data_IF_962833643392
#
_entry.id   IF_962833643392
#
_cell.length_a   1.000
_cell.length_b   1.000
_cell.length_c   1.000
_cell.angle_alpha   90.00
_cell.angle_beta   90.00
_cell.angle_gamma   90.00
#
_symmetry.space_group_name_H-M   'P 1'
#
loop_
_entity.id
_entity.type
_entity.pdbx_description
1 polymer ?
#
# COMPACT_ATOMS: atom_id res chain seq x y z
N UNK A 1 9.33 45.21 41.23
CA UNK A 1 8.94 46.39 41.24
C UNK A 1 7.71 45.72 40.70
N UNK A 2 6.40 46.02 40.85
CA UNK A 2 4.90 45.34 40.78
C UNK A 2 4.53 46.69 39.85
N UNK A 3 4.11 46.25 39.08
CA UNK A 3 2.84 46.98 38.33
C UNK A 3 1.85 46.72 37.54
N UNK A 4 1.00 47.66 37.75
CA UNK A 4 -0.33 47.19 38.46
C UNK A 4 -1.34 47.17 37.34
N UNK A 5 -2.40 45.97 37.69
CA UNK A 5 -3.58 45.69 36.92
C UNK A 5 -4.42 46.87 37.43
N UNK A 6 -5.06 47.39 36.53
CA UNK A 6 -6.33 48.21 36.44
C UNK A 6 -6.41 49.21 35.92
N UNK A 7 -7.30 48.89 34.56
CA UNK A 7 -7.96 50.00 33.88
C UNK A 7 -7.68 49.14 32.17
N UNK A 8 -9.09 48.89 31.79
CA UNK A 8 -10.34 49.58 31.47
C UNK A 8 -11.55 48.77 31.64
N UNK A 9 -12.32 49.30 32.11
CA UNK A 9 -14.10 49.07 32.35
C UNK A 9 -14.32 50.13 32.69
N UNK A 10 -14.98 50.66 31.41
CA UNK A 10 -15.93 51.45 31.63
C UNK A 10 -16.50 52.36 30.62
N UNK A 11 -16.96 52.25 29.44
CA UNK A 11 -17.55 52.91 28.40
C UNK A 11 -18.55 52.16 27.41
N UNK A 12 -19.54 52.15 27.16
CA UNK A 12 -20.38 51.54 26.38
C UNK A 12 -21.78 50.95 26.52
N UNK A 13 -22.30 51.94 27.19
CA UNK A 13 -24.33 52.21 26.96
C UNK A 13 -24.54 54.01 26.95
N UNK A 14 -24.52 53.83 25.77
CA UNK A 14 -25.07 55.18 25.24
C UNK A 14 -25.90 54.52 24.04
N UNK A 15 -27.14 54.96 23.53
CA UNK A 15 -28.26 55.23 22.71
C UNK A 15 -27.79 55.65 21.16
N UNK A 16 -28.20 55.18 20.26
CA UNK A 16 -28.56 55.39 18.82
C UNK A 16 -28.17 56.86 18.42
N UNK A 17 -27.14 56.53 16.82
CA UNK A 17 -28.33 57.21 15.74
C UNK A 17 -27.60 56.60 14.55
N UNK A 18 -28.31 56.27 13.93
CA UNK A 18 -28.01 55.46 12.38
C UNK A 18 -27.31 56.20 11.17
N UNK A 19 -26.70 55.22 10.80
CA UNK A 19 -25.92 55.22 9.40
C UNK A 19 -25.62 54.18 8.51
N UNK A 20 -26.26 53.69 7.77
CA UNK A 20 -25.68 52.33 7.13
C UNK A 20 -24.50 52.07 6.29
N UNK A 21 -23.41 52.12 7.13
CA UNK A 21 -22.54 51.17 6.22
C UNK A 21 -22.66 50.22 5.78
N UNK A 22 -22.02 49.30 4.50
CA UNK A 22 -22.13 48.36 3.73
C UNK A 22 -21.36 47.54 4.77
N UNK A 23 -22.13 46.24 4.45
CA UNK A 23 -21.68 44.74 5.27
C UNK A 23 -20.44 44.26 5.23
N UNK A 24 -19.65 44.49 5.86
CA UNK A 24 -18.19 44.18 6.25
C UNK A 24 -19.04 42.33 6.54
N UNK A 25 -18.93 41.84 5.52
CA UNK A 25 -19.19 40.14 5.99
C UNK A 25 -17.97 39.72 7.25
N UNK A 26 -17.94 39.20 8.27
CA UNK A 26 -17.16 39.25 9.37
C UNK A 26 -15.93 38.13 9.03
N UNK A 27 -14.94 37.88 9.18
CA UNK A 27 -14.14 36.71 8.92
C UNK A 27 -14.57 35.71 9.99
N UNK A 28 -15.27 35.83 10.99
CA UNK A 28 -15.60 34.78 11.89
C UNK A 28 -16.43 33.88 11.71
N UNK A 29 -17.48 34.45 10.64
CA UNK A 29 -18.21 34.03 9.70
C UNK A 29 -18.08 32.74 8.66
N UNK A 30 -16.71 32.81 7.87
CA UNK A 30 -16.58 32.27 7.21
C UNK A 30 -15.61 31.11 8.16
N UNK A 31 -14.92 31.19 8.97
CA UNK A 31 -13.81 30.59 9.71
C UNK A 31 -14.92 29.62 10.16
N UNK A 32 -16.08 29.71 11.13
CA UNK A 32 -17.29 29.00 11.65
C UNK A 32 -17.48 27.76 10.41
N UNK A 33 -18.11 28.06 9.40
CA UNK A 33 -18.73 27.80 7.96
C UNK A 33 -17.38 26.59 7.69
N UNK A 34 -16.59 27.18 7.41
CA UNK A 34 -15.32 26.70 7.29
C UNK A 34 -14.85 24.88 8.32
N UNK A 35 -14.53 25.32 9.61
CA UNK A 35 -14.96 24.81 10.52
C UNK A 35 -16.21 23.70 10.59
N UNK A 36 -17.54 24.06 10.72
CA UNK A 36 -18.17 23.06 10.10
C UNK A 36 -18.16 21.91 9.31
N UNK A 37 -17.99 22.66 7.97
CA UNK A 37 -17.53 21.54 6.68
C UNK A 37 -16.18 21.08 6.85
N UNK A 38 -15.15 21.03 7.61
CA UNK A 38 -14.38 20.56 7.97
C UNK A 38 -14.36 19.24 8.80
N UNK A 39 -15.27 19.51 9.82
CA UNK A 39 -16.19 18.35 10.88
C UNK A 39 -16.59 17.71 9.87
N UNK A 40 -17.14 17.99 9.23
CA UNK A 40 -18.63 17.29 8.34
C UNK A 40 -18.01 16.00 6.85
N UNK A 41 -16.56 16.84 6.76
CA UNK A 41 -16.17 16.11 5.48
C UNK A 41 -15.64 14.81 5.54
N UNK A 42 -16.43 13.79 4.72
CA UNK A 42 -16.03 12.73 4.65
C UNK A 42 -14.33 11.95 5.13
N UNK A 43 -15.12 11.00 5.82
CA UNK A 43 -13.56 10.34 6.51
C UNK A 43 -13.68 8.74 5.98
N UNK A 44 -12.21 8.62 4.70
CA UNK A 44 -11.81 7.73 4.22
C UNK A 44 -11.69 6.72 5.58
N UNK A 45 -12.61 5.78 5.57
CA UNK A 45 -12.18 4.29 5.65
C UNK A 45 -11.91 3.56 4.18
N UNK A 46 -10.20 3.53 4.72
CA UNK A 46 -9.68 2.73 3.34
C UNK A 46 -10.30 1.48 3.07
N UNK A 47 -11.10 1.29 1.71
CA UNK A 47 -11.28 0.86 0.61
C UNK A 47 -11.64 1.68 -0.83
N UNK A 48 -11.64 0.81 -1.54
CA UNK A 48 -11.75 1.36 -3.22
C UNK A 48 -13.45 1.83 -3.30
N UNK A 49 -13.14 3.03 -3.50
CA UNK A 49 -14.65 3.94 -4.10
C UNK A 49 -13.95 4.32 -5.38
N UNK A 50 -14.48 3.94 -6.47
CA UNK A 50 -14.25 4.53 -8.14
C UNK A 50 -15.07 6.00 -8.35
N UNK A 51 -14.72 6.96 -7.86
CA UNK A 51 -15.23 8.13 -8.02
C UNK A 51 -16.16 8.10 -9.89
N UNK A 52 -17.01 8.54 -9.92
CA UNK A 52 -17.66 8.67 -10.85
C UNK A 52 -17.23 9.68 -12.02
N UNK A 53 -16.61 9.56 -13.26
CA UNK A 53 -15.70 10.42 -14.52
C UNK A 53 -16.80 11.36 -14.59
N UNK A 54 -16.40 12.93 -14.53
CA UNK A 54 -17.37 13.99 -14.68
C UNK A 54 -16.27 13.90 -15.96
N UNK A 55 -16.78 14.44 -17.21
CA UNK A 55 -16.28 15.47 -18.21
C UNK A 55 -16.64 16.12 -18.11
N UNK A 56 -15.38 17.45 -17.83
CA UNK A 56 -14.93 18.78 -17.69
C UNK A 56 -14.40 19.10 -19.35
N UNK A 57 -15.05 19.87 -20.18
CA UNK A 57 -14.31 20.74 -21.12
C UNK A 57 -13.11 21.23 -21.21
N UNK A 58 -12.70 21.22 -22.35
CA UNK A 58 -11.09 21.97 -22.47
C UNK A 58 -10.70 22.85 -21.92
N UNK A 59 -9.51 22.33 -21.71
CA UNK A 59 -8.23 23.50 -21.23
C UNK A 59 -6.82 22.80 -21.45
N UNK A 60 -6.11 23.74 -21.85
CA UNK A 60 -4.77 22.57 -22.14
C UNK A 60 -3.70 22.24 -20.87
N UNK A 61 -4.37 22.12 -20.08
CA UNK A 61 -3.89 21.08 -19.08
C UNK A 61 -3.32 19.42 -19.53
N UNK A 62 -2.15 19.28 -19.31
CA UNK A 62 -1.47 18.17 -19.19
C UNK A 62 -2.27 17.32 -17.92
N UNK A 63 -3.31 16.79 -18.42
CA UNK A 63 -4.01 16.04 -17.38
C UNK A 63 -3.62 14.78 -16.68
N UNK A 64 -2.53 14.85 -15.94
CA UNK A 64 -2.12 13.48 -15.42
C UNK A 64 -2.73 12.48 -15.04
N UNK A 65 -2.44 11.16 -15.02
CA UNK A 65 -3.92 10.23 -14.21
C UNK A 65 -3.67 10.15 -13.35
N UNK A 66 -4.19 10.74 -12.38
CA UNK A 66 -3.36 10.93 -10.82
C UNK A 66 -4.06 9.23 -9.47
N UNK A 67 -4.74 8.53 -10.89
CA UNK A 67 -5.01 7.02 -10.15
C UNK A 67 -3.97 5.82 -9.97
N UNK A 68 -2.91 6.31 -10.30
CA UNK A 68 -1.47 5.80 -10.79
C UNK A 68 -0.47 5.85 -9.72
N UNK A 69 -0.50 4.82 -8.67
CA UNK A 69 0.51 5.08 -8.19
C UNK A 69 2.36 5.36 -8.78
N UNK A 70 3.03 5.74 -8.08
CA UNK A 70 4.31 5.82 -8.40
C UNK A 70 4.86 4.15 -9.53
N UNK A 71 5.43 4.65 -10.29
CA UNK A 71 5.93 3.37 -11.25
C UNK A 71 7.07 2.58 -10.16
N UNK A 72 6.97 1.26 -10.11
CA UNK A 72 7.48 0.36 -9.51
C UNK A 72 8.27 -0.50 -9.95
N UNK A 73 9.58 -1.20 -9.90
CA UNK A 73 10.46 -1.74 -10.59
C UNK A 73 10.06 -3.59 -10.69
N UNK A 74 8.87 -4.08 -9.94
CA UNK A 74 7.76 -4.91 -10.26
C UNK A 74 6.93 -4.74 -11.13
N UNK A 75 6.23 -3.40 -11.18
CA UNK A 75 5.48 -3.35 -12.18
C UNK A 75 6.16 -2.89 -13.37
N UNK A 76 6.70 -2.48 -13.73
CA UNK A 76 7.58 -2.14 -14.66
C UNK A 76 8.04 -3.89 -15.39
N UNK A 77 8.58 -4.86 -14.84
CA UNK A 77 9.38 -5.53 -15.27
C UNK A 77 7.72 -6.71 -15.90
N UNK A 78 6.81 -6.42 -14.78
CA UNK A 78 5.59 -7.24 -15.27
C UNK A 78 4.76 -6.67 -16.26
N UNK A 79 4.89 -5.20 -16.67
CA UNK A 79 4.35 -5.18 -17.87
C UNK A 79 4.57 -5.22 -19.26
N UNK A 80 6.41 -5.40 -18.71
CA UNK A 80 6.99 -5.66 -19.43
C UNK A 80 7.27 -6.76 -20.53
N UNK A 81 6.98 -7.96 -19.68
CA UNK A 81 7.28 -9.63 -19.51
C UNK A 81 6.16 -10.44 -19.97
N UNK A 82 4.56 -9.52 -19.41
CA UNK A 82 3.39 -10.07 -19.28
C UNK A 82 3.07 -11.04 -20.45
N UNK A 83 3.69 -10.97 -21.77
CA UNK A 83 3.61 -11.82 -22.92
C UNK A 83 4.38 -13.61 -22.82
N UNK A 84 5.55 -13.38 -21.72
CA UNK A 84 6.51 -14.10 -21.58
C UNK A 84 6.02 -15.65 -20.64
N UNK A 85 6.06 -16.59 -21.15
CA UNK A 85 5.18 -17.51 -20.52
C UNK A 85 5.80 -18.17 -19.23
N UNK A 86 5.88 -18.29 -18.31
CA UNK A 86 6.14 -18.79 -16.94
C UNK A 86 7.28 -19.62 -17.13
N UNK A 87 8.43 -19.91 -16.43
CA UNK A 87 9.19 -21.35 -16.80
C UNK A 87 9.16 -22.08 -15.04
N UNK A 88 8.85 -23.67 -15.64
CA UNK A 88 8.92 -24.23 -14.72
C UNK A 88 10.33 -24.79 -14.06
N UNK A 89 10.56 -24.59 -12.75
CA UNK A 89 11.48 -24.63 -12.12
C UNK A 89 11.80 -25.68 -11.11
N UNK A 90 12.70 -26.54 -10.44
CA UNK A 90 12.85 -27.18 -9.45
C UNK A 90 13.53 -26.93 -8.13
N UNK A 91 13.52 -26.80 -7.34
CA UNK A 91 14.36 -26.73 -6.62
C UNK A 91 15.50 -27.79 -5.81
N UNK A 92 16.34 -26.94 -5.47
CA UNK A 92 17.48 -28.55 -5.42
C UNK A 92 17.52 -27.95 -3.69
N UNK A 93 17.90 -29.56 -3.44
CA UNK A 93 18.81 -29.73 -1.62
C UNK A 93 20.48 -28.90 -1.55
N UNK A 94 20.98 -28.83 -2.80
CA UNK A 94 22.37 -28.24 -2.78
C UNK A 94 21.95 -26.89 -3.09
N UNK A 95 22.41 -25.75 -2.24
CA UNK A 95 22.72 -24.53 -2.23
C UNK A 95 23.22 -23.83 -3.27
N UNK A 96 24.39 -24.63 -4.06
CA UNK A 96 24.91 -23.89 -5.24
C UNK A 96 24.43 -24.15 -6.32
N UNK A 97 23.47 -25.36 -6.64
CA UNK A 97 22.34 -25.17 -7.79
C UNK A 97 21.35 -24.68 -7.43
N UNK A 98 20.83 -23.54 -6.49
CA UNK A 98 19.80 -22.66 -6.52
C UNK A 98 20.27 -20.85 -6.86
N UNK A 99 19.63 -20.05 -7.35
CA UNK A 99 19.33 -19.50 -7.12
C UNK A 99 18.08 -19.04 -6.12
N UNK A 100 18.32 -17.90 -5.42
CA UNK A 100 17.52 -17.20 -4.60
C UNK A 100 16.17 -17.03 -4.52
N UNK A 101 15.15 -18.04 -4.88
CA UNK A 101 14.29 -18.29 -5.43
C UNK A 101 12.97 -18.63 -3.77
N UNK A 102 13.65 -19.34 -3.74
CA UNK A 102 12.96 -20.02 -2.46
C UNK A 102 11.73 -20.81 -2.39
N UNK A 103 12.36 -21.98 -3.41
CA UNK A 103 11.55 -23.13 -4.03
C UNK A 103 12.13 -24.20 -3.36
N UNK A 104 10.68 -24.80 -2.44
CA UNK A 104 11.25 -26.30 -2.26
C UNK A 104 11.48 -27.08 -3.12
N UNK A 105 12.64 -27.78 -2.35
CA UNK A 105 13.26 -28.50 -2.96
C UNK A 105 12.37 -30.26 -3.07
N UNK A 106 12.76 -30.55 -4.88
CA UNK A 106 12.12 -31.44 -5.55
C UNK A 106 10.72 -30.78 -6.10
N UNK A 107 9.69 -29.77 -5.62
CA UNK A 107 9.06 -29.11 -6.28
C UNK A 107 8.89 -28.55 -7.53
N UNK A 108 7.63 -29.09 -8.16
CA UNK A 108 7.46 -28.44 -9.75
C UNK A 108 7.09 -26.70 -9.50
N UNK A 109 7.52 -25.61 -9.81
CA UNK A 109 7.25 -24.56 -9.79
C UNK A 109 6.89 -23.41 -10.80
N UNK A 110 6.30 -23.09 -11.10
CA UNK A 110 5.85 -22.00 -12.32
C UNK A 110 6.40 -20.97 -11.77
N UNK A 111 7.46 -19.96 -12.47
CA UNK A 111 7.98 -19.31 -12.06
C UNK A 111 8.11 -17.80 -13.25
N UNK A 112 7.24 -16.61 -12.86
CA UNK A 112 7.21 -15.65 -13.87
C UNK A 112 8.41 -15.08 -14.61
N UNK A 113 8.70 -14.52 -15.73
CA UNK A 113 9.87 -14.40 -16.08
C UNK A 113 10.46 -12.85 -15.32
N UNK A 114 9.36 -11.89 -14.71
CA UNK A 114 9.76 -11.02 -13.88
C UNK A 114 9.69 -11.22 -12.73
N UNK A 115 9.46 -12.43 -12.00
CA UNK A 115 9.81 -12.75 -10.89
C UNK A 115 11.27 -13.26 -10.62
N UNK A 116 11.87 -14.01 -11.77
CA UNK A 116 13.57 -14.33 -12.21
C UNK A 116 14.11 -13.27 -12.35
N UNK A 117 13.84 -12.49 -13.04
CA UNK A 117 14.66 -11.27 -13.54
C UNK A 117 14.36 -10.12 -12.25
N UNK A 118 13.89 -9.79 -11.26
CA UNK A 118 13.67 -9.52 -10.10
C UNK A 118 14.71 -9.87 -8.90
N UNK A 119 14.79 -10.91 -8.80
CA UNK A 119 15.61 -11.99 -8.35
C UNK A 119 16.98 -12.00 -8.65
N UNK A 120 17.63 -11.82 -9.65
CA UNK A 120 19.00 -11.83 -10.45
C UNK A 120 18.70 -13.12 -10.55
N UNK A 121 17.95 -14.01 -10.89
CA UNK A 121 18.10 -15.47 -11.39
C UNK A 121 17.85 -15.52 -12.87
N UNK A 122 18.26 -14.55 -13.50
CA UNK A 122 18.02 -14.06 -15.05
C UNK A 122 18.66 -16.00 -16.24
N UNK A 123 19.75 -16.59 -15.32
CA UNK A 123 20.33 -17.64 -15.43
C UNK A 123 19.67 -18.37 -16.20
N UNK A 124 18.69 -18.66 -15.22
CA UNK A 124 17.88 -19.84 -15.21
C UNK A 124 16.93 -20.00 -16.56
N UNK A 125 16.56 -18.89 -17.17
CA UNK A 125 15.82 -18.57 -18.40
C UNK A 125 16.55 -19.52 -19.26
N UNK A 126 15.00 -20.17 -20.13
CA UNK A 126 15.71 -20.98 -21.50
C UNK A 126 16.35 -20.22 -22.34
N UNK A 127 17.51 -21.04 -23.44
CA UNK A 127 18.39 -20.16 -24.12
C UNK A 127 17.49 -19.17 -24.89
N UNK A 128 16.54 -20.04 -25.39
CA UNK A 128 15.81 -19.68 -26.23
C UNK A 128 14.93 -18.38 -25.76
N UNK A 129 14.23 -17.95 -25.01
CA UNK A 129 13.70 -17.26 -24.29
C UNK A 129 14.58 -16.05 -23.99
N UNK A 130 16.13 -16.35 -23.19
CA UNK A 130 16.65 -15.03 -22.83
C UNK A 130 17.32 -14.48 -24.24
N UNK A 131 17.78 -15.32 -25.09
CA UNK A 131 18.55 -14.73 -26.45
C UNK A 131 16.92 -13.61 -27.41
N UNK A 132 15.89 -14.57 -27.60
CA UNK A 132 14.64 -13.55 -27.65
C UNK A 132 14.02 -12.50 -27.23
N UNK A 133 14.38 -12.11 -25.79
CA UNK A 133 14.19 -10.98 -24.43
C UNK A 133 15.60 -10.10 -25.33
N UNK A 134 16.64 -10.36 -24.90
CA UNK A 134 18.11 -9.99 -25.65
C UNK A 134 17.80 -8.90 -26.70
N UNK A 135 16.79 -10.12 -28.16
CA UNK A 135 17.03 -9.17 -28.99
C UNK A 135 15.96 -8.31 -29.10
N UNK A 136 14.96 -8.05 -28.50
CA UNK A 136 13.73 -7.35 -27.99
C UNK A 136 13.89 -6.25 -27.30
N UNK A 137 14.95 -6.23 -26.64
CA UNK A 137 15.37 -5.07 -25.62
C UNK A 137 14.61 -5.18 -24.53
N UNK A 138 14.42 -6.59 -24.06
CA UNK A 138 14.02 -7.01 -22.47
C UNK A 138 14.65 -7.62 -21.44
N UNK A 139 16.19 -7.84 -21.57
CA UNK A 139 17.02 -8.43 -21.17
C UNK A 139 16.86 -7.37 -19.65
N UNK A 140 17.26 -8.08 -18.74
CA UNK A 140 17.49 -7.28 -17.00
C UNK A 140 17.73 -5.89 -17.07
N UNK A 141 19.16 -5.77 -17.72
CA UNK A 141 20.14 -4.53 -18.37
C UNK A 141 18.27 -3.21 -18.84
N UNK A 142 17.80 -3.56 -19.97
CA UNK A 142 16.99 -2.97 -20.46
C UNK A 142 15.51 -2.81 -19.39
N UNK A 143 15.52 -3.65 -18.84
CA UNK A 143 14.60 -3.30 -18.29
C UNK A 143 14.30 -2.78 -17.04
N UNK A 144 16.32 -2.37 -16.61
CA UNK A 144 16.66 -1.33 -15.32
C UNK A 144 16.26 0.00 -16.42
N UNK A 145 16.70 0.19 -17.34
CA UNK A 145 16.45 1.29 -18.14
C UNK A 145 15.73 1.64 -18.32
N UNK A 146 14.55 1.07 -18.67
CA UNK A 146 12.93 1.00 -18.76
C UNK A 146 12.29 1.74 -17.29
N UNK A 147 12.72 1.00 -16.53
CA UNK A 147 12.05 1.75 -15.26
C UNK A 147 12.96 2.91 -14.69
N UNK A 148 14.07 2.96 -15.17
CA UNK A 148 14.93 4.81 -14.65
C UNK A 148 14.10 5.83 -15.85
N UNK A 149 13.63 5.38 -16.82
CA UNK A 149 13.59 6.52 -17.95
C UNK A 149 11.88 6.49 -17.42
N UNK A 150 11.26 5.65 -17.34
CA UNK A 150 9.20 6.03 -16.85
C UNK A 150 9.80 6.62 -15.25
N UNK A 151 10.49 6.34 -14.30
CA UNK A 151 10.59 6.87 -13.34
C UNK A 151 10.99 8.02 -13.54
N UNK A 152 12.07 8.69 -14.34
CA UNK A 152 12.70 10.15 -14.72
C UNK A 152 11.19 10.97 -15.22
N UNK A 153 10.65 10.82 -16.25
CA UNK A 153 9.65 10.57 -16.31
C UNK A 153 8.52 11.71 -16.11
N UNK A 154 7.97 10.37 -14.75
CA UNK A 154 7.12 10.68 -13.84
C UNK A 154 7.63 12.16 -13.23
N UNK A 155 8.58 11.81 -12.64
CA UNK A 155 9.53 13.02 -11.62
C UNK A 155 9.40 14.35 -12.06
N UNK A 156 9.58 14.18 -13.52
CA UNK A 156 9.69 15.42 -14.47
C UNK A 156 7.97 16.00 -14.82
N UNK A 157 7.36 14.95 -14.87
CA UNK A 157 5.74 15.32 -14.82
C UNK A 157 4.45 15.64 -14.17
N UNK A 158 4.09 14.44 -14.09
CA UNK A 158 3.01 14.43 -12.55
C UNK A 158 3.67 14.58 -11.12
N UNK A 159 4.68 13.95 -10.96
CA UNK A 159 5.29 13.91 -9.55
C UNK A 159 6.44 15.41 -9.38
N UNK A 160 6.34 16.37 -10.56
CA UNK A 160 7.03 17.26 -10.52
C UNK A 160 6.21 18.19 -8.77
N UNK A 161 7.36 19.03 -8.05
CA UNK A 161 6.80 19.84 -7.21
C UNK A 161 5.61 21.09 -7.66
N UNK A 162 5.70 21.20 -9.11
CA UNK A 162 4.73 22.84 -9.16
C UNK A 162 3.11 21.59 -9.81
N UNK A 163 3.17 20.13 -9.98
CA UNK A 163 2.15 19.63 -10.55
C UNK A 163 2.09 18.72 -8.76
N UNK A 164 2.57 18.56 -8.30
CA UNK A 164 2.38 18.07 -6.90
C UNK A 164 1.16 19.11 -6.12
N UNK A 165 2.11 20.51 -6.01
CA UNK A 165 1.20 21.56 -5.37
C UNK A 165 0.19 21.79 -6.11
N UNK A 166 0.02 21.96 -7.57
CA UNK A 166 -1.58 21.85 -8.23
C UNK A 166 -2.14 20.86 -7.07
N UNK A 167 -1.96 19.78 -7.12
CA UNK A 167 -2.51 18.90 -7.35
C UNK A 167 -3.21 18.84 -5.51
N UNK A 168 -2.36 19.03 -4.59
CA UNK A 168 -2.66 19.16 -3.12
C UNK A 168 -3.65 20.74 -2.77
N UNK A 169 -3.27 21.58 -3.80
CA UNK A 169 -4.51 22.71 -3.36
C UNK A 169 -5.40 22.41 -4.17
N UNK A 170 -5.84 21.80 -5.30
CA UNK A 170 -7.36 21.68 -5.78
C UNK A 170 -7.76 20.14 -4.55
N UNK A 171 -6.97 19.31 -4.45
CA UNK A 171 -7.68 18.43 -3.35
C UNK A 171 -8.14 19.15 -2.06
N UNK A 172 -7.43 20.14 -1.36
CA UNK A 172 -8.27 21.00 -0.23
C UNK A 172 -8.80 21.83 -0.56
N UNK A 173 -9.22 22.42 -1.21
CA UNK A 173 -10.04 23.13 -1.98
C UNK A 173 -11.67 22.68 -2.06
N UNK A 174 -11.59 21.18 -2.50
CA UNK A 174 -12.50 20.29 -2.81
C UNK A 174 -12.82 19.75 -1.44
N UNK A 175 -12.18 19.60 -0.42
CA UNK A 175 -12.52 19.52 0.97
C UNK A 175 -12.98 20.31 2.05
N UNK A 176 -12.49 21.85 1.80
CA UNK A 176 -13.36 22.98 2.20
C UNK A 176 -12.94 23.98 1.52
N UNK A 177 -13.23 25.11 0.31
CA UNK A 177 -12.68 26.13 -0.11
C UNK A 177 -11.53 26.89 1.07
N UNK A 178 -12.18 27.19 2.78
CA UNK A 178 -11.36 27.93 3.41
C UNK A 178 -10.11 27.16 3.74
N UNK A 179 -9.61 25.91 3.53
CA UNK A 179 -8.63 25.59 3.93
C UNK A 179 -6.94 26.26 3.12
N UNK A 180 -6.87 26.31 2.05
CA UNK A 180 -5.59 27.68 1.96
C UNK A 180 -5.59 28.63 2.82
N UNK A 181 -6.27 29.46 3.36
CA UNK A 181 -6.93 30.45 4.08
C UNK A 181 -6.03 29.89 5.54
N UNK A 182 -6.71 28.83 6.01
CA UNK A 182 -6.57 27.55 7.23
C UNK A 182 -4.88 27.12 7.48
N UNK A 183 -4.61 27.00 6.38
CA UNK A 183 -2.96 26.30 6.34
C UNK A 183 -2.12 27.53 6.89
N UNK A 184 -2.29 28.78 6.77
CA UNK A 184 -1.61 30.07 6.28
C UNK A 184 -1.64 30.29 8.22
N UNK A 185 -2.30 29.29 9.07
CA UNK A 185 -1.98 29.61 10.72
C UNK A 185 -1.07 29.37 11.10
N UNK A 186 -0.16 29.89 12.10
CA UNK A 186 1.01 29.82 12.77
C UNK A 186 1.41 28.59 13.52
N UNK A 187 0.00 28.02 13.98
CA UNK A 187 -0.09 26.07 14.58
C UNK A 187 -0.41 25.21 13.82
N UNK A 188 -0.16 25.20 12.41
CA UNK A 188 -0.17 24.16 11.63
C UNK A 188 1.30 23.60 11.64
N UNK A 189 1.61 22.23 11.51
CA UNK A 189 2.98 21.91 11.09
C UNK A 189 2.73 20.45 10.46
N UNK A 190 3.73 20.33 10.31
CA UNK A 190 3.92 18.39 9.01
C UNK A 190 4.21 17.84 10.31
N UNK A 191 3.96 16.46 10.03
CA UNK A 191 4.47 14.98 10.29
C UNK A 191 4.49 14.19 9.38
N UNK A 192 6.29 13.90 9.41
CA UNK A 192 6.86 13.28 8.63
C UNK A 192 6.88 11.69 9.25
N UNK A 193 6.72 10.23 8.60
CA UNK A 193 6.73 9.11 9.00
C UNK A 193 8.31 8.85 8.84
N UNK A 194 9.08 8.12 10.22
CA UNK A 194 10.25 7.41 9.54
C UNK A 194 10.39 6.00 10.43
N UNK A 195 11.00 5.06 9.48
CA UNK A 195 10.80 3.71 9.55
C UNK A 195 12.22 3.28 9.49
N UNK A 196 12.72 2.51 10.66
CA UNK A 196 13.62 1.82 10.65
C UNK A 196 13.17 0.23 9.78
N UNK A 197 14.33 0.10 8.96
CA UNK A 197 14.35 -1.03 8.32
C UNK A 197 15.05 -1.97 8.78
N UNK A 198 15.14 -3.21 8.35
CA UNK A 198 15.81 -4.34 9.20
C UNK A 198 16.24 -5.42 7.80
N UNK A 199 17.38 -5.60 7.20
CA UNK A 199 17.77 -6.84 6.30
C UNK A 199 17.08 -7.51 6.90
N UNK A 200 16.19 -8.61 6.29
CA UNK A 200 15.48 -9.90 6.83
C UNK A 200 15.95 -11.27 5.83
N UNK A 201 16.71 -12.21 5.93
CA UNK A 201 17.33 -13.07 4.94
C UNK A 201 15.82 -14.01 5.13
N UNK A 202 15.32 -14.99 4.13
CA UNK A 202 14.07 -15.60 3.71
C UNK A 202 13.69 -16.55 4.33
N UNK A 203 15.21 -17.31 3.75
CA UNK A 203 15.87 -18.57 3.93
C UNK A 203 16.79 -18.89 4.59
N UNK A 204 16.85 -20.44 4.70
CA UNK A 204 18.45 -20.78 5.55
C UNK A 204 19.67 -21.15 3.97
N UNK A 205 18.83 -21.15 2.69
CA UNK A 205 20.05 -20.79 1.90
C UNK A 205 20.22 -19.07 1.95
N UNK A 206 19.90 -18.43 2.12
CA UNK A 206 20.20 -16.99 1.79
C UNK A 206 20.83 -17.16 3.48
N UNK A 207 20.72 -17.54 4.34
CA UNK A 207 21.69 -17.69 5.32
C UNK A 207 22.94 -18.06 5.55
N UNK A 208 22.49 -19.25 4.55
CA UNK A 208 23.81 -19.71 4.43
C UNK A 208 24.82 -18.27 3.83
N UNK A 209 24.46 -18.15 2.75
CA UNK A 209 25.30 -17.11 1.73
C UNK A 209 25.39 -16.17 2.18
N UNK A 210 24.69 -15.38 3.34
CA UNK A 210 25.46 -14.54 4.14
C UNK A 210 26.53 -14.95 5.34
N UNK A 211 26.52 -15.66 5.51
CA UNK A 211 27.82 -16.86 6.30
C UNK A 211 27.01 -16.96 7.76
N UNK A 212 25.66 -16.94 7.21
CA UNK A 212 25.58 -17.14 8.75
C UNK A 212 25.29 -18.45 9.69
N UNK A 213 26.24 -18.87 10.99
CA UNK A 213 26.70 -20.73 10.90
C UNK A 213 25.22 -21.01 11.95
N UNK A 214 24.13 -19.65 12.03
CA UNK A 214 23.18 -20.77 13.74
C UNK A 214 21.83 -21.19 12.69
N UNK A 215 21.36 -22.21 13.11
CA UNK A 215 20.55 -22.57 12.92
C UNK A 215 18.79 -21.98 12.29
N UNK A 216 18.73 -21.93 10.87
CA UNK A 216 17.38 -21.60 10.51
C UNK A 216 16.73 -21.75 11.20
N UNK A 217 15.50 -21.40 12.05
CA UNK A 217 13.85 -21.64 13.10
C UNK A 217 13.13 -22.22 11.88
N UNK A 218 12.48 -23.25 12.87
CA UNK A 218 11.24 -24.23 11.57
C UNK A 218 10.18 -23.99 13.04
N UNK A 219 9.18 -23.07 11.74
CA UNK A 219 8.99 -22.37 10.88
C UNK A 219 9.84 -21.45 10.44
N UNK A 220 10.01 -20.81 9.17
CA UNK A 220 11.39 -20.58 9.01
C UNK A 220 10.67 -19.14 9.07
N UNK A 221 10.94 -18.56 10.19
CA UNK A 221 10.99 -17.02 10.93
C UNK A 221 12.03 -16.27 9.83
N UNK A 222 11.95 -15.23 9.53
CA UNK A 222 13.11 -14.71 8.89
C UNK A 222 14.00 -14.25 9.76
N UNK A 223 15.54 -13.91 9.26
CA UNK A 223 15.97 -13.78 10.34
C UNK A 223 16.99 -11.86 9.88
N UNK A 224 17.03 -11.13 10.73
CA UNK A 224 17.19 -9.83 10.75
C UNK A 224 18.92 -10.19 10.40
N UNK A 225 19.82 -9.58 9.40
CA UNK A 225 21.09 -9.18 9.40
C UNK A 225 21.35 -7.55 9.01
N UNK A 226 22.44 -7.32 9.28
CA UNK A 226 23.16 -6.20 8.55
C UNK A 226 22.42 -4.99 9.31
N UNK A 227 23.15 -3.44 9.24
CA UNK A 227 22.65 -2.58 10.08
C UNK A 227 21.73 -2.03 10.19
N UNK A 228 20.56 -1.53 11.20
CA UNK A 228 19.25 -0.82 10.55
C UNK A 228 19.46 0.51 9.91
N UNK A 229 18.60 0.68 8.95
CA UNK A 229 18.47 1.77 7.52
C UNK A 229 17.36 2.45 8.01
N UNK A 230 17.47 3.94 8.52
CA UNK A 230 16.43 4.67 9.08
C UNK A 230 15.71 5.37 7.84
N UNK A 231 15.02 5.22 7.27
CA UNK A 231 14.41 5.77 5.89
C UNK A 231 13.33 6.72 6.52
N UNK A 232 12.84 8.15 5.79
CA UNK A 232 12.20 9.17 6.15
C UNK A 232 11.04 8.51 5.38
N UNK A 233 9.79 8.83 5.72
CA UNK A 233 9.08 8.02 4.70
C UNK A 233 9.10 9.20 3.08
N UNK A 234 8.81 8.35 1.73
CA UNK A 234 9.07 9.05 0.53
C UNK A 234 8.40 8.98 -0.61
N UNK A 235 7.06 8.63 -0.36
CA UNK A 235 5.22 9.22 -1.06
C UNK A 235 4.87 9.89 0.05
N UNK A 236 4.60 9.66 1.12
CA UNK A 236 3.16 10.38 2.06
C UNK A 236 3.60 11.17 3.37
N UNK A 237 3.25 12.10 3.81
CA UNK A 237 3.14 12.92 4.58
C UNK A 237 1.65 13.40 5.76
N UNK A 238 2.02 13.77 6.96
CA UNK A 238 0.82 14.73 7.55
C UNK A 238 0.64 15.65 7.53
N UNK A 239 -0.85 16.62 7.78
CA UNK A 239 -0.66 18.03 7.93
C UNK A 239 -1.76 17.92 9.20
N UNK A 240 -1.09 18.58 9.96
CA UNK A 240 -1.43 18.52 11.75
C UNK A 240 -1.78 20.47 11.50
N UNK A 241 -3.56 20.02 11.75
CA UNK A 241 -4.10 21.18 12.05
C UNK A 241 -4.77 21.58 13.36
N UNK A 242 -4.28 22.19 14.23
CA UNK A 242 -5.01 22.44 15.18
C UNK A 242 -5.92 24.00 15.26
N UNK A 243 -7.26 23.38 15.41
CA UNK A 243 -8.24 24.18 15.18
C UNK A 243 -9.63 24.08 16.09
N UNK A 244 -10.13 25.07 16.60
CA UNK A 244 -11.50 24.49 17.36
C UNK A 244 -11.31 23.66 18.45
N UNK A 245 -10.53 23.72 19.62
CA UNK A 245 -10.01 22.78 20.48
C UNK A 245 -9.49 21.21 19.93
N UNK A 246 -9.35 21.36 18.67
CA UNK A 246 -8.76 19.89 18.59
C UNK A 246 -7.97 19.88 17.09
N UNK A 247 -7.29 18.60 16.46
CA UNK A 247 -6.37 18.38 15.63
C UNK A 247 -7.23 17.95 14.36
N UNK A 248 -7.21 18.51 13.44
CA UNK A 248 -7.45 18.02 12.00
C UNK A 248 -6.56 17.49 11.63
N UNK A 249 -6.48 16.27 11.37
CA UNK A 249 -5.03 15.58 10.44
C UNK A 249 -5.34 14.58 9.29
N UNK A 250 -4.61 15.24 8.17
CA UNK A 250 -4.94 14.96 6.82
C UNK A 250 -3.57 14.39 6.34
N UNK A 251 -3.52 12.74 5.70
CA UNK A 251 -2.69 12.01 5.07
C UNK A 251 -2.57 13.05 3.92
N UNK A 252 -1.34 13.33 3.15
CA UNK A 252 -1.06 13.09 1.92
C UNK A 252 -0.24 12.50 1.37
N UNK A 253 -0.64 11.75 0.01
CA UNK A 253 0.33 10.34 -0.17
C UNK A 253 0.17 10.34 -1.72
N UNK A 254 0.97 10.57 -2.24
CA UNK A 254 1.32 9.96 -4.07
C UNK A 254 0.95 8.70 -4.37
N UNK A 255 0.76 8.18 -3.23
CA UNK A 255 0.61 6.50 -3.49
C UNK A 255 -0.76 6.19 -3.38
N UNK A 256 -1.89 7.36 -3.55
CA UNK A 256 -3.14 7.21 -3.20
C UNK A 256 -4.04 8.24 -4.15
N UNK A 257 -4.97 7.68 -4.93
CA UNK A 257 -5.76 8.46 -6.18
C UNK A 257 -5.85 9.76 -5.43
N UNK A 258 -6.43 9.94 -4.16
CA UNK A 258 -7.39 10.86 -3.48
C UNK A 258 -6.17 12.42 -3.42
N UNK A 259 -4.70 11.56 -3.14
CA UNK A 259 -3.35 12.44 -2.81
C UNK A 259 -3.82 13.14 -1.22
N UNK A 260 -4.95 13.72 -1.27
CA UNK A 260 -5.37 14.44 0.37
C UNK A 260 -6.58 13.43 0.99
N UNK A 261 -6.17 12.95 2.37
CA UNK A 261 -7.53 12.12 2.72
C UNK A 261 -7.30 12.69 4.40
N UNK A 262 -8.84 13.13 4.71
CA UNK A 262 -8.63 13.36 6.14
C UNK A 262 -8.72 12.07 7.03
N UNK A 263 -7.94 12.18 8.12
CA UNK A 263 -7.95 10.87 8.92
C UNK A 263 -8.29 10.97 10.47
N UNK A 264 -9.00 10.08 10.82
CA UNK A 264 -9.20 10.08 12.53
C UNK A 264 -8.32 9.43 13.71
N UNK A 265 -7.54 8.67 13.00
CA UNK A 265 -6.30 8.07 13.47
C UNK A 265 -5.36 8.88 14.22
N UNK A 266 -4.64 8.47 14.96
CA UNK A 266 -3.54 9.09 15.44
C UNK A 266 -2.37 8.57 14.06
N UNK A 267 -1.23 9.97 13.23
CA UNK A 267 -0.30 9.68 12.58
C UNK A 267 0.59 8.15 12.48
N UNK A 268 0.76 7.98 13.82
CA UNK A 268 1.74 6.84 14.03
C UNK A 268 1.08 5.46 13.90
N UNK A 269 -0.41 5.55 14.42
CA UNK A 269 -1.20 4.29 13.87
C UNK A 269 -1.25 4.36 12.64
N UNK A 270 -2.04 5.25 12.38
CA UNK A 270 -2.30 5.19 10.77
C UNK A 270 -0.89 4.63 9.89
N UNK A 271 0.16 5.27 10.10
CA UNK A 271 0.91 5.04 9.31
C UNK A 271 1.67 3.69 9.65
N UNK A 272 1.97 3.25 10.46
CA UNK A 272 1.99 1.90 10.71
C UNK A 272 1.24 0.67 10.00
N UNK A 273 -0.06 1.15 9.90
CA UNK A 273 -1.03 0.39 9.22
C UNK A 273 -1.28 0.60 7.55
N UNK A 274 -0.57 1.60 7.22
CA UNK A 274 -0.60 2.32 6.06
C UNK A 274 0.70 1.87 5.48
N UNK A 275 1.82 1.69 5.78
CA UNK A 275 3.19 1.56 5.13
C UNK A 275 3.32 1.95 3.92
N UNK A 276 2.41 1.25 3.31
CA UNK A 276 2.41 1.23 2.05
C UNK A 276 1.90 2.51 0.80
N UNK A 277 0.99 3.13 1.50
CA UNK A 277 0.88 4.36 1.03
C UNK A 277 1.65 5.41 1.35
N UNK A 278 2.45 5.24 2.77
CA UNK A 278 3.78 5.94 3.00
C UNK A 278 5.14 5.74 2.04
N UNK A 279 5.62 4.71 2.70
CA UNK A 279 6.61 4.18 1.53
C UNK A 279 6.88 3.44 0.22
N UNK A 280 5.53 2.95 -0.22
CA UNK A 280 5.51 2.77 -1.39
C UNK A 280 5.36 0.85 -1.01
N UNK A 281 6.00 0.04 -2.30
CA UNK A 281 6.50 -1.17 -2.34
C UNK A 281 7.82 -1.29 -1.22
N UNK A 282 7.56 -1.60 -0.23
CA UNK A 282 8.64 -2.59 0.20
C UNK A 282 9.68 -3.66 -0.26
N UNK A 283 10.78 -3.68 -0.43
CA UNK A 283 11.19 -5.03 -0.96
C UNK A 283 11.55 -6.18 -0.04
N UNK A 284 10.93 -7.23 -0.50
CA UNK A 284 11.09 -8.36 0.29
C UNK A 284 11.76 -8.63 1.86
N UNK A 285 13.07 -8.59 1.16
CA UNK A 285 14.10 -8.78 1.93
C UNK A 285 14.25 -7.50 3.09
N UNK A 286 13.28 -6.54 3.35
CA UNK A 286 13.51 -5.50 4.32
C UNK A 286 12.08 -5.80 4.96
N UNK A 287 12.36 -5.42 6.66
CA UNK A 287 11.23 -5.65 7.32
C UNK A 287 11.44 -4.11 8.18
N UNK A 288 10.22 -3.96 7.83
CA UNK A 288 10.45 -2.39 9.28
C UNK A 288 9.97 -2.80 10.77
N UNK A 289 10.74 -2.11 11.35
CA UNK A 289 10.82 -2.27 12.25
C UNK A 289 10.61 -1.36 13.32
N UNK A 290 10.43 -0.31 13.50
CA UNK A 290 10.43 0.85 14.22
C UNK A 290 9.85 2.28 13.72
N UNK A 291 8.38 2.80 13.57
CA UNK A 291 8.30 3.63 13.28
C UNK A 291 8.17 4.66 14.30
N UNK A 292 8.98 6.25 13.81
CA UNK A 292 8.57 7.37 14.48
C UNK A 292 8.37 8.39 13.71
N UNK A 293 7.57 9.66 14.30
CA UNK A 293 7.30 10.90 13.76
C UNK A 293 8.43 11.86 13.96
N UNK A 294 8.70 12.90 12.81
CA UNK A 294 9.10 14.06 12.74
C UNK A 294 8.34 14.97 12.79
N UNK A 295 8.13 16.06 13.56
CA UNK A 295 7.51 16.93 13.54
C UNK A 295 8.57 17.82 12.64
N UNK A 296 8.06 18.70 11.80
CA UNK A 296 8.95 19.49 11.01
C UNK A 296 7.81 21.30 10.60
N UNK A 297 8.49 22.15 10.80
CA UNK A 297 7.66 23.36 10.30
C UNK A 297 7.29 23.41 9.18
N UNK A 298 6.01 24.18 9.10
CA UNK A 298 5.39 24.06 7.35
C UNK A 298 6.20 25.17 6.69
N UNK A 299 7.15 25.64 7.07
CA UNK A 299 7.66 26.92 6.22
C UNK A 299 6.35 28.13 5.90
N UNK A 300 6.79 28.96 5.32
CA UNK A 300 5.82 30.21 4.92
C UNK A 300 4.89 29.47 4.05
N UNK A 301 5.07 28.89 3.18
CA UNK A 301 3.92 27.89 2.51
C UNK A 301 3.62 26.47 2.72
N UNK A 302 3.03 25.93 3.59
CA UNK A 302 2.68 24.62 3.71
C UNK A 302 2.66 23.79 2.57
N UNK A 303 1.64 24.04 1.39
CA UNK A 303 1.85 23.42 0.29
C UNK A 303 2.93 23.13 -0.13
N UNK A 304 3.58 24.30 -0.69
CA UNK A 304 4.94 24.18 -1.19
C UNK A 304 5.96 23.56 -0.71
N UNK A 305 5.92 23.49 0.54
CA UNK A 305 7.10 22.79 1.44
C UNK A 305 6.66 21.59 1.29
N UNK A 306 5.40 21.09 1.16
CA UNK A 306 4.76 19.80 1.00
C UNK A 306 5.39 18.97 0.04
N UNK A 307 5.06 19.58 -0.95
CA UNK A 307 5.08 19.26 -2.59
C UNK A 307 6.89 18.71 -2.64
N UNK A 308 7.79 19.68 -2.22
CA UNK A 308 9.48 19.61 -2.26
C UNK A 308 9.14 18.33 -1.54
N UNK A 309 8.78 18.23 -0.98
CA UNK A 309 9.38 17.13 0.26
C UNK A 309 8.73 15.76 0.03
N UNK A 310 7.70 15.59 -0.78
CA UNK A 310 6.94 14.54 -1.73
C UNK A 310 7.85 14.09 -2.91
N UNK A 311 8.10 15.37 -3.96
CA UNK A 311 9.13 15.17 -4.62
C UNK A 311 10.24 14.83 -4.52
N UNK A 312 11.06 14.67 -3.19
CA UNK A 312 12.36 14.75 -2.81
C UNK A 312 12.10 13.34 -2.29
N UNK A 313 10.89 12.52 -1.96
CA UNK A 313 10.57 11.53 -0.91
C UNK A 313 10.19 10.22 -2.71
N UNK A 314 9.30 10.96 -3.51
CA UNK A 314 9.75 10.24 -4.29
C UNK A 314 11.07 10.10 -5.52
N UNK A 315 11.53 10.90 -5.56
CA UNK A 315 13.26 10.82 -5.79
C UNK A 315 13.84 9.41 -4.66
N UNK A 316 13.84 9.81 -3.79
CA UNK A 316 14.20 8.42 -2.66
C UNK A 316 13.31 7.38 -2.65
N UNK A 317 12.00 7.43 -3.24
CA UNK A 317 11.89 6.04 -3.65
C UNK A 317 12.07 4.88 -4.86
N UNK A 318 12.90 5.86 -5.77
CA UNK A 318 13.71 5.47 -6.97
C UNK A 318 14.45 4.37 -6.45
N UNK A 319 15.19 5.01 -5.82
CA UNK A 319 16.83 4.00 -5.40
C UNK A 319 15.95 3.20 -3.90
N UNK A 320 14.79 3.55 -3.68
CA UNK A 320 14.61 1.95 -2.83
C UNK A 320 13.79 0.88 -3.04
N UNK A 321 12.74 1.59 -4.45
CA UNK A 321 12.36 0.63 -5.53
C UNK A 321 13.12 -0.45 -6.58
N UNK A 322 14.08 0.34 -6.75
CA UNK A 322 15.51 -0.33 -7.60
C UNK A 322 16.18 -0.90 -6.81
N UNK A 323 16.22 -1.11 -5.49
CA UNK A 323 17.57 -1.53 -4.70
C UNK A 323 17.97 -2.84 -5.42
N UNK A 324 19.30 -3.46 -5.13
CA UNK A 324 19.79 -4.64 -5.48
C UNK A 324 19.17 -5.83 -5.29
N UNK A 325 18.77 -6.38 -5.82
CA UNK A 325 18.40 -8.12 -5.69
C UNK A 325 18.93 -8.58 -4.87
N UNK A 326 17.87 -9.42 -4.14
CA UNK A 326 18.66 -10.47 -2.94
C UNK A 326 20.22 -11.37 -3.27
N UNK A 327 19.75 -11.69 -4.21
CA UNK A 327 20.81 -12.51 -5.11
C UNK A 327 22.18 -11.56 -5.02
N UNK A 328 22.11 -10.07 -5.46
CA UNK A 328 23.01 -9.68 -5.48
C UNK A 328 23.55 -8.55 -4.52
N UNK A 329 22.78 -8.66 -3.03
CA UNK A 329 23.14 -8.40 -2.07
C UNK A 329 23.86 -9.42 -1.00
N UNK A 330 23.88 -11.08 -1.71
CA UNK A 330 24.52 -12.15 -0.86
C UNK A 330 26.12 -11.93 -1.17
N UNK A 331 26.48 -12.42 0.22
CA UNK A 331 28.19 -12.29 -0.31
C UNK A 331 28.46 -13.64 -1.36
N UNK A 332 27.97 -14.62 -0.83
CA UNK A 332 28.34 -15.82 -2.03
C UNK A 332 27.15 -15.62 -2.69
N UNK A 333 26.97 -15.33 -4.12
CA UNK A 333 26.12 -15.00 -4.94
C UNK A 333 26.18 -16.05 -5.96
N UNK A 334 24.99 -16.63 -6.41
CA UNK A 334 24.34 -17.90 -6.99
C UNK A 334 23.85 -17.01 -8.08
N UNK A 335 24.07 -16.28 -8.61
CA UNK A 335 22.89 -15.54 -9.97
C UNK A 335 23.48 -16.00 -11.37
N UNK A 336 24.54 -16.68 -11.61
CA UNK A 336 24.80 -17.25 -12.49
C UNK A 336 24.50 -18.62 -12.80
N UNK A 337 24.14 -19.62 -12.07
CA UNK A 337 23.57 -20.64 -11.73
C UNK A 337 22.13 -21.04 -12.74
N UNK A 338 22.08 -21.92 -13.58
CA UNK A 338 20.77 -22.18 -13.61
C UNK A 338 19.79 -23.55 -12.83
N UNK A 339 19.11 -22.79 -12.60
CA UNK A 339 17.92 -24.06 -12.10
C UNK A 339 17.42 -25.02 -12.41
N UNK A 340 17.65 -26.13 -11.97
CA UNK A 340 16.56 -27.32 -13.11
C UNK A 340 15.61 -27.08 -13.42
N UNK A 341 15.18 -27.61 -14.40
CA UNK A 341 14.17 -27.35 -15.40
C UNK A 341 13.31 -28.01 -15.03
N UNK A 342 11.47 -28.07 -14.95
CA UNK A 342 11.14 -29.24 -14.64
C UNK A 342 11.39 -30.23 -16.02
N UNK A 343 11.18 -31.45 -15.24
CA UNK A 343 11.29 -32.71 -16.08
C UNK A 343 9.87 -32.64 -17.59
N UNK A 344 10.27 -33.06 -18.46
CA UNK A 344 8.72 -32.62 -19.82
C UNK A 344 7.82 -33.34 -19.28
N UNK A 345 6.56 -32.96 -19.34
CA UNK A 345 5.54 -33.53 -18.79
C UNK A 345 5.54 -35.06 -19.83
N UNK A 346 5.56 -36.35 -19.65
CA UNK A 346 5.44 -37.23 -19.93
C UNK A 346 4.29 -37.50 -21.08
N UNK A 347 4.52 -38.01 -22.83
CA UNK A 347 3.78 -37.89 -23.30
C UNK A 347 2.32 -38.14 -22.89
N UNK A 348 0.81 -37.67 -22.95
CA UNK A 348 -0.19 -38.82 -22.41
C UNK A 348 0.09 -40.23 -23.64
N UNK A 349 -0.10 -40.92 -23.07
CA UNK A 349 0.25 -42.63 -22.99
C UNK A 349 -1.42 -42.38 -24.29
N UNK A 350 -0.87 -42.17 -25.37
CA UNK A 350 -1.89 -42.85 -26.54
C UNK A 350 -2.34 -44.06 -26.72
N UNK A 351 -3.36 -44.22 -26.20
CA UNK A 351 -4.06 -45.70 -26.19
C UNK A 351 -3.98 -46.18 -27.43
N UNK A 352 -3.06 -46.59 -27.68
CA UNK A 352 -3.02 -48.15 -29.25
C UNK A 352 -4.29 -48.56 -29.59
N UNK A 353 -4.23 -47.57 -30.85
CA UNK A 353 -5.32 -48.12 -31.65
C UNK A 353 -5.45 -49.82 -31.97
N UNK A 354 -6.27 -50.67 -31.36
CA UNK A 354 -6.06 -52.02 -32.18
C UNK A 354 -7.64 -52.35 -31.75
N UNK A 355 -8.64 -52.59 -32.77
CA UNK A 355 -9.23 -53.44 -34.09
C UNK A 355 -10.45 -53.74 -33.19
N UNK A 356 -11.49 -53.63 -33.15
CA UNK A 356 -12.83 -54.38 -34.02
C UNK A 356 -13.72 -55.21 -32.85
N UNK A 357 -15.35 -55.35 -33.33
CA UNK A 357 -16.34 -56.10 -31.95
C UNK A 357 -16.35 -57.45 -32.37
N UNK A 358 -17.24 -58.00 -31.38
CA UNK A 358 -18.45 -58.60 -32.02
C UNK A 358 -19.68 -58.42 -30.92
N UNK A 359 -21.00 -58.48 -31.74
CA UNK A 359 -22.11 -58.67 -31.11
C UNK A 359 -22.44 -59.60 -30.40
N UNK A 360 -23.15 -58.55 -29.18
CA UNK A 360 -24.23 -59.77 -28.79
C UNK A 360 -24.56 -61.46 -28.31
N UNK A 361 -24.76 -61.73 -27.26
CA UNK A 361 -26.49 -62.75 -27.02
C UNK A 361 -27.16 -61.91 -25.63
N UNK A 362 -28.48 -61.91 -25.25
CA UNK A 362 -29.20 -61.49 -24.41
C UNK A 362 -29.35 -62.62 -23.52
N UNK A 363 -29.55 -62.82 -22.30
CA UNK A 363 -31.00 -63.27 -21.40
C UNK A 363 -31.04 -62.98 -20.38
N UNK A 364 -31.90 -62.86 -20.29
CA UNK A 364 -33.00 -61.46 -19.36
C UNK A 364 -33.06 -62.62 -17.63
N UNK A 365 -33.06 -61.57 -16.96
CA UNK A 365 -34.20 -61.49 -15.50
C UNK A 365 -34.11 -60.67 -15.11
N UNK A 366 -35.40 -59.99 -15.44
CA UNK A 366 -35.52 -58.91 -14.60
C UNK A 366 -36.93 -59.51 -13.21
N UNK A 367 -36.56 -58.84 -12.03
CA UNK A 367 -37.39 -58.12 -11.15
C UNK A 367 -36.96 -57.40 -9.93
N UNK A 368 -37.88 -55.75 -9.99
CA UNK A 368 -37.97 -55.58 -8.72
C UNK A 368 -37.02 -54.04 -8.49
N UNK A 369 -37.15 -52.98 -9.33
CA UNK A 369 -37.05 -52.18 -8.31
C UNK A 369 -37.38 -51.61 -7.06
N UNK A 370 -36.93 -51.08 -5.88
CA UNK A 370 -37.69 -49.46 -5.79
C UNK A 370 -36.76 -48.17 -5.89
N UNK A 371 -36.89 -47.22 -6.81
CA UNK A 371 -36.29 -46.22 -6.96
C UNK A 371 -35.71 -45.45 -5.45
N UNK A 372 -34.50 -45.24 -5.34
CA UNK A 372 -33.76 -44.45 -4.24
C UNK A 372 -33.01 -43.58 -4.74
N UNK A 373 -33.90 -41.82 -4.37
CA UNK A 373 -33.56 -40.93 -4.40
C UNK A 373 -32.29 -40.18 -4.96
N UNK A 374 -32.90 -38.90 -5.49
CA UNK A 374 -32.15 -38.33 -6.23
C UNK A 374 -30.92 -37.45 -5.23
N UNK A 375 -30.28 -36.78 -6.27
CA UNK A 375 -28.58 -36.30 -5.67
C UNK A 375 -29.34 -34.88 -5.08
N UNK A 376 -28.05 -34.73 -3.67
CA UNK A 376 -28.32 -33.45 -2.59
C UNK A 376 -28.35 -32.54 -3.62
N UNK A 377 -29.86 -31.83 -3.65
CA UNK A 377 -29.87 -30.29 -3.98
C UNK A 377 -29.12 -29.79 -2.92
N UNK A 378 -28.40 -28.39 -3.55
CA UNK A 378 -27.77 -27.76 -2.70
C UNK A 378 -28.80 -27.12 -2.05
N UNK A 379 -28.55 -27.09 -0.36
CA UNK A 379 -29.14 -26.56 0.68
C UNK A 379 -28.92 -25.10 0.66
N UNK A 380 -30.26 -24.35 0.32
CA UNK A 380 -30.34 -22.95 0.11
C UNK A 380 -29.59 -22.30 1.13
N UNK A 381 -28.90 -21.62 0.94
CA UNK A 381 -28.33 -21.05 2.14
C UNK A 381 -28.70 -19.62 3.17
N UNK A 382 -28.87 -20.33 4.08
CA UNK A 382 -29.96 -19.37 4.71
C UNK A 382 -29.72 -17.75 4.36
N UNK A 383 -30.64 -17.22 3.87
CA UNK A 383 -30.59 -15.57 3.75
C UNK A 383 -30.31 -14.64 4.99
N UNK A 384 -29.08 -14.53 4.74
CA UNK A 384 -28.72 -13.49 5.93
C UNK A 384 -29.92 -12.49 6.20
N UNK A 385 -30.46 -13.15 7.77
CA UNK A 385 -31.36 -12.24 8.13
C UNK A 385 -31.01 -11.61 8.92
N UNK A 386 -30.84 -10.05 8.34
CA UNK A 386 -30.37 -8.49 8.79
C UNK A 386 -30.94 -8.58 10.46
N UNK A 387 -30.45 -8.22 11.31
CA UNK A 387 -31.10 -8.56 12.87
C UNK A 387 -31.69 -7.04 12.53
N UNK A 388 -32.99 -7.26 13.28
CA UNK A 388 -34.00 -6.17 13.56
C UNK A 388 -33.09 -5.39 14.38
N UNK A 389 -33.75 -3.83 13.96
CA UNK A 389 -32.98 -2.72 15.34
C UNK A 389 -33.38 -3.16 16.82
N UNK A 390 -34.29 -3.78 16.97
CA UNK A 390 -34.47 -4.63 18.31
C UNK A 390 -33.17 -5.88 18.63
N UNK A 391 -33.22 -6.54 17.83
CA UNK A 391 -31.93 -7.49 18.22
C UNK A 391 -30.61 -6.82 18.21
N UNK A 392 -30.24 -5.61 17.69
CA UNK A 392 -29.35 -4.43 17.95
C UNK A 392 -28.94 -3.58 19.27
N UNK A 393 -29.95 -3.63 19.51
CA UNK A 393 -30.54 -2.69 20.59
C UNK A 393 -30.13 -3.60 21.86
N UNK A 394 -30.74 -4.79 22.09
CA UNK A 394 -30.68 -6.00 22.69
C UNK A 394 -28.99 -6.75 22.65
N UNK A 395 -28.35 -6.94 22.17
CA UNK A 395 -26.96 -6.95 21.59
C UNK A 395 -25.93 -5.77 22.03
N UNK A 396 -26.60 -4.80 22.17
CA UNK A 396 -25.86 -3.35 22.78
C UNK A 396 -25.84 -3.63 24.06
N UNK A 397 -27.10 -3.23 24.82
CA UNK A 397 -27.42 -3.49 26.08
C UNK A 397 -26.62 -4.42 26.41
N UNK A 398 -26.31 -5.82 25.90
CA UNK A 398 -25.65 -7.10 26.45
C UNK A 398 -23.87 -6.60 26.76
N UNK A 399 -23.39 -5.67 25.35
CA UNK A 399 -22.33 -5.08 25.38
C UNK A 399 -22.24 -4.15 26.90
N UNK A 400 -22.75 -3.52 26.88
CA UNK A 400 -22.73 -2.38 27.87
C UNK A 400 -22.72 -2.80 29.31
N UNK A 401 -23.44 -4.11 29.64
CA UNK A 401 -23.11 -4.62 30.95
C UNK A 401 -21.98 -5.41 31.21
N UNK A 402 -21.88 -6.07 30.05
CA UNK A 402 -20.28 -6.75 29.53
C UNK A 402 -19.02 -5.77 30.37
N UNK A 403 -19.27 -4.62 29.41
CA UNK A 403 -18.32 -3.79 29.86
C UNK A 403 -18.18 -3.03 31.16
N UNK A 404 -19.45 -2.73 32.06
CA UNK A 404 -19.57 -2.17 33.06
C UNK A 404 -18.95 -3.19 33.86
N UNK A 405 -19.18 -5.01 33.71
CA UNK A 405 -18.65 -5.90 34.47
C UNK A 405 -17.31 -6.17 34.32
N UNK A 406 -16.55 -5.90 33.46
CA UNK A 406 -15.26 -6.04 33.27
C UNK A 406 -14.51 -4.59 34.13
N UNK A 407 -15.44 -3.13 33.90
CA UNK A 407 -14.86 -2.33 34.57
C UNK A 407 -14.47 -2.64 36.68
N UNK A 408 -15.64 -3.15 36.78
CA UNK A 408 -15.80 -3.82 38.27
C UNK A 408 -14.78 -4.98 38.58
N UNK A 409 -14.30 -5.56 37.76
CA UNK A 409 -12.82 -6.48 37.66
C UNK A 409 -12.02 -5.68 37.81
N UNK A 410 -11.94 -4.67 37.23
CA UNK A 410 -10.51 -3.80 36.86
C UNK A 410 -10.09 -2.57 37.76
N UNK A 411 -10.35 -2.60 39.20
CA UNK A 411 -9.07 -2.42 40.23
C UNK A 411 -7.65 -3.05 40.29
N UNK A 412 -6.94 -2.09 39.95
CA UNK A 412 -5.52 -2.96 40.52
C UNK A 412 -5.33 -2.17 41.98
N UNK A 413 -5.15 -2.92 43.06
CA UNK A 413 -4.87 -3.19 44.11
C UNK A 413 -3.19 -2.90 44.01
N UNK A 414 -2.86 -1.67 43.95
CA UNK A 414 -1.25 -1.44 44.50
C UNK A 414 -1.86 -0.49 45.55
N UNK A 415 -1.50 -0.76 46.47
CA UNK A 415 -1.18 -0.53 48.08
C UNK A 415 -0.12 -0.61 48.39
#
# INVERSE_FOLDING_TARGET
MYFAIGEWLTSALAVSNGIPLPQQTSPAHGMTTDLRQLASAPVSASAHRVAPRRPGAGTNDTTFDWSRAPATRARVFAERLTDVRPVCLVGSRNDSENCLLDLTPGANVDVSASRLMLAGCEASLPPSVSTALTRSGRDARALEQAFSETFAAESQGKFSVPAIAQRITECLRQISPGMPHLLRHAEVYLEMPRVTFLHRLTSEQEARRHHVTTPFPNPPVGRITGAPEVREAMLGAYIRLPLGGGVHTFIVSLATPHTVERIREDPRTHAGQHLHAIFGDVPEYLQAARLQMRTVAPGDDVVHTLAEWLHDGHQRYRDFARSETRETLAPESHRHVRQPACPPAAPPRTPDAARTPPRAQALMQAEVLPQTGAAPAPTRSRRDRQPSAAELAEALAALERLDKQYRMLGRPRFG
#
